data_IF_260975172079
#
_entry.id   IF_260975172079
#
_cell.length_a   1.000
_cell.length_b   1.000
_cell.length_c   1.000
_cell.angle_alpha   90.00
_cell.angle_beta   90.00
_cell.angle_gamma   90.00
#
_symmetry.space_group_name_H-M   'P 1'
#
loop_
_entity.id
_entity.type
_entity.pdbx_description
1 polymer ?
#
# COMPACT_ATOMS: atom_id res chain seq x y z
N UNK A 1 8.68 10.51 -17.38
CA UNK A 1 8.30 10.47 -17.03
C UNK A 1 7.20 9.56 -17.40
N UNK A 2 7.24 9.40 -17.34
CA UNK A 2 6.75 8.93 -17.40
C UNK A 2 6.12 8.77 -17.06
N UNK A 3 5.60 8.21 -16.80
CA UNK A 3 5.09 8.27 -16.76
C UNK A 3 4.01 7.82 -17.04
N UNK A 4 3.76 7.51 -16.89
CA UNK A 4 3.31 7.39 -17.08
C UNK A 4 2.39 7.11 -16.51
N UNK A 5 1.97 6.50 -16.36
CA UNK A 5 1.00 5.47 -15.88
C UNK A 5 1.57 5.07 -14.73
N UNK A 6 2.36 6.04 -14.21
CA UNK A 6 2.52 6.31 -12.99
C UNK A 6 1.32 6.26 -11.73
N UNK A 7 1.65 5.67 -10.57
CA UNK A 7 0.83 6.09 -9.55
C UNK A 7 1.25 7.57 -8.37
N UNK A 8 -0.11 8.42 -8.54
CA UNK A 8 0.29 9.88 -7.91
C UNK A 8 1.52 9.50 -6.22
N UNK A 9 1.89 10.23 -6.04
CA UNK A 9 3.24 9.79 -5.15
C UNK A 9 2.57 9.74 -3.54
N UNK A 10 0.95 10.46 -3.89
CA UNK A 10 0.45 9.81 -2.60
C UNK A 10 -1.37 9.30 -2.55
N UNK A 11 -1.71 8.08 -2.18
CA UNK A 11 -3.09 7.65 -2.14
C UNK A 11 -3.64 7.67 -1.43
N UNK A 12 -4.87 7.88 -1.69
CA UNK A 12 -6.13 7.94 -0.06
C UNK A 12 -6.06 6.97 0.26
N UNK A 13 -6.62 6.52 1.39
CA UNK A 13 -6.84 5.04 1.88
C UNK A 13 -7.85 4.06 1.08
N UNK A 14 -8.50 4.96 0.40
CA UNK A 14 -9.47 4.18 -1.09
C UNK A 14 -8.56 3.27 -1.99
N UNK A 15 -7.73 4.52 -2.57
CA UNK A 15 -7.00 3.97 -3.43
C UNK A 15 -5.91 2.85 -2.81
N UNK A 16 -5.23 2.99 -1.86
CA UNK A 16 -4.47 2.15 -1.11
C UNK A 16 -5.59 0.84 -1.04
N UNK A 17 -6.57 1.03 -0.84
CA UNK A 17 -7.16 -0.12 -0.65
C UNK A 17 -7.40 -1.07 -2.04
N UNK A 18 -7.97 -0.66 -3.26
CA UNK A 18 -7.85 -0.69 -4.42
C UNK A 18 -6.77 -0.92 -4.90
N UNK A 19 -5.67 -0.89 -4.30
CA UNK A 19 -4.32 -1.01 -4.97
C UNK A 19 -4.29 -2.89 -4.23
N UNK A 20 -4.43 -2.86 -3.30
CA UNK A 20 -4.18 -3.85 -2.20
C UNK A 20 -5.26 -4.63 -2.37
N UNK A 21 -6.16 -4.89 -2.92
CA UNK A 21 -7.20 -5.26 -3.28
C UNK A 21 -8.10 -5.89 -1.51
N UNK A 22 -8.32 -4.98 -1.00
CA UNK A 22 -8.90 -5.14 0.33
C UNK A 22 -9.85 -4.00 0.72
N UNK A 23 -10.15 -4.33 1.89
CA UNK A 23 -11.59 -3.05 1.86
C UNK A 23 -10.62 -1.50 2.68
N UNK A 24 -11.29 -0.69 2.48
CA UNK A 24 -10.75 0.44 3.49
C UNK A 24 -10.82 0.35 5.27
N UNK A 25 -11.73 -0.35 5.78
CA UNK A 25 -11.36 -0.95 6.92
C UNK A 25 -10.14 -1.59 6.82
N UNK A 26 -9.38 -2.85 6.26
CA UNK A 26 -8.64 -3.64 6.50
C UNK A 26 -7.61 -2.53 6.24
N UNK A 27 -7.40 -1.68 5.64
CA UNK A 27 -6.03 -0.82 5.60
C UNK A 27 -6.34 0.36 6.67
N UNK A 28 -7.35 0.59 7.51
CA UNK A 28 -7.19 1.57 8.45
C UNK A 28 -6.59 0.61 9.74
N UNK A 29 -7.14 -0.70 10.08
CA UNK A 29 -6.47 -1.39 10.84
C UNK A 29 -5.20 -1.79 10.65
N UNK A 30 -4.46 -1.57 9.51
CA UNK A 30 -3.18 -1.96 8.87
C UNK A 30 -2.49 -0.46 9.65
N UNK A 31 -2.98 0.57 9.45
CA UNK A 31 -2.16 2.12 9.47
C UNK A 31 -2.16 2.12 11.16
N UNK A 32 -3.39 1.55 11.80
CA UNK A 32 -3.58 1.55 13.86
C UNK A 32 -2.07 0.63 14.20
N UNK A 33 -2.34 -0.45 12.96
CA UNK A 33 -1.16 -1.63 13.98
C UNK A 33 0.62 -1.20 13.25
N UNK A 34 0.30 0.26 12.46
CA UNK A 34 1.65 0.30 12.25
C UNK A 34 2.43 -0.76 11.33
N UNK A 35 1.63 -1.28 10.56
CA UNK A 35 2.11 -2.13 9.70
C UNK A 35 2.00 -1.61 8.12
N UNK A 36 1.75 -0.88 7.82
CA UNK A 36 2.23 -0.10 6.33
C UNK A 36 2.98 1.36 6.49
N UNK A 37 3.57 1.04 5.57
CA UNK A 37 4.63 2.60 5.77
C UNK A 37 4.17 3.29 4.87
N UNK A 38 5.15 4.58 4.98
CA UNK A 38 4.42 5.89 4.63
C UNK A 38 2.96 6.83 4.87
N UNK A 39 2.99 6.02 5.87
CA UNK A 39 1.61 6.73 5.98
C UNK A 39 1.80 8.21 6.89
N UNK A 40 1.26 8.95 5.96
CA UNK A 40 1.18 10.30 6.55
C UNK A 40 0.08 11.07 6.52
N UNK A 41 0.31 12.06 7.59
CA UNK A 41 -1.24 12.77 8.13
C UNK A 41 -0.98 13.90 7.89
N UNK A 42 -2.38 14.67 6.63
CA UNK A 42 -2.03 15.78 6.29
C UNK A 42 -3.58 16.76 7.41
N UNK A 43 -3.35 16.86 8.13
CA UNK A 43 -4.75 17.82 8.42
C UNK A 43 -5.37 16.25 8.83
N UNK A 44 -6.70 16.31 8.39
CA UNK A 44 -7.90 15.01 8.90
C UNK A 44 -7.52 14.08 7.42
N UNK A 45 -6.30 14.16 7.05
CA UNK A 45 -6.51 13.30 5.70
C UNK A 45 -5.57 12.56 6.06
N UNK A 46 -5.59 11.22 6.04
CA UNK A 46 -4.41 10.07 5.81
C UNK A 46 -4.04 9.65 4.22
N UNK A 47 -2.79 10.03 4.31
CA UNK A 47 -2.75 9.38 2.86
C UNK A 47 -1.27 8.33 3.06
N UNK A 48 -1.10 7.63 1.50
CA UNK A 48 0.16 6.65 1.97
C UNK A 48 1.22 6.94 0.56
N UNK A 49 2.20 6.98 0.90
CA UNK A 49 3.85 7.15 -0.35
C UNK A 49 3.56 6.14 -0.79
N UNK A 50 3.36 6.40 -1.93
CA UNK A 50 3.54 5.00 -3.33
C UNK A 50 4.38 4.45 -3.08
N UNK A 51 5.33 4.97 -3.24
CA UNK A 51 6.35 4.17 -3.46
C UNK A 51 6.90 3.70 -2.21
N UNK A 52 6.88 4.30 -1.33
CA UNK A 52 7.28 3.31 0.38
C UNK A 52 5.91 1.93 0.60
N UNK A 53 4.77 2.11 -0.34
CA UNK A 53 4.00 1.16 -0.42
C UNK A 53 4.10 -0.35 -1.51
N UNK A 54 5.02 0.48 -2.37
CA UNK A 54 5.37 -0.22 -3.34
C UNK A 54 6.67 -1.13 -3.03
N UNK A 55 7.39 -0.30 -2.35
CA UNK A 55 8.30 -1.25 -1.55
C UNK A 55 8.13 -2.19 -0.52
N UNK A 56 7.25 -1.99 0.17
CA UNK A 56 6.41 -2.77 1.11
C UNK A 56 6.07 -3.91 0.58
N UNK A 57 5.13 -3.82 -0.70
CA UNK A 57 4.94 -4.69 -1.26
C UNK A 57 5.81 -5.80 -2.38
N UNK A 58 6.65 -4.94 -2.56
CA UNK A 58 8.12 -5.92 -3.04
C UNK A 58 8.47 -6.84 -2.10
N UNK A 59 8.85 -6.50 -0.55
CA UNK A 59 9.16 -7.61 0.39
C UNK A 59 7.97 -8.35 1.25
N UNK A 60 7.02 -7.95 0.85
CA UNK A 60 5.89 -9.08 1.10
C UNK A 60 5.52 -9.71 -0.32
N UNK A 61 6.77 -9.82 -1.36
CA UNK A 61 6.19 -10.88 -2.34
C UNK A 61 6.79 -12.12 -2.43
N UNK A 62 5.59 -12.93 -2.34
CA UNK A 62 5.24 -14.31 -2.36
C UNK A 62 6.84 -15.29 -2.57
N UNK A 63 7.01 -16.00 -2.27
CA UNK A 63 8.06 -16.97 -2.74
C UNK A 63 7.58 -17.64 -4.06
N UNK A 64 8.11 -18.41 -4.77
CA UNK A 64 7.59 -18.85 -6.31
C UNK A 64 6.67 -20.05 -5.93
N UNK A 65 5.73 -20.20 -7.02
CA UNK A 65 4.35 -20.97 -6.39
C UNK A 65 5.22 -22.57 -5.82
N UNK A 66 6.27 -22.46 -6.58
CA UNK A 66 6.50 -24.64 -5.98
C UNK A 66 6.91 -24.18 -4.37
N UNK A 67 7.94 -23.23 -3.86
CA UNK A 67 8.29 -22.87 -2.69
C UNK A 67 6.73 -22.81 -1.63
N UNK A 68 5.88 -21.70 -2.35
CA UNK A 68 4.58 -21.32 -1.60
C UNK A 68 4.02 -22.27 -1.32
N UNK A 69 3.55 -23.68 -2.29
CA UNK A 69 2.06 -24.45 -1.97
C UNK A 69 2.72 -25.09 -1.35
N UNK A 70 2.28 -26.12 -0.78
CA UNK A 70 2.03 -26.60 0.20
C UNK A 70 1.75 -27.91 -0.07
#
# INVERSE_FOLDING_TARGET
MSTDNSLPLLLTVTETATLLRTTRKAVYAMIERGLLPGVTRIGRRVLVRSGDLLEFLDHKRAPSPQEYRR
#
